data_IF_607167773697
#
_entry.id   IF_607167773697
#
_cell.length_a   1.000
_cell.length_b   1.000
_cell.length_c   1.000
_cell.angle_alpha   90.00
_cell.angle_beta   90.00
_cell.angle_gamma   90.00
#
_symmetry.space_group_name_H-M   'P 1'
#
loop_
_entity.id
_entity.type
_entity.pdbx_description
1 polymer ?
#
# COMPACT_ATOMS: atom_id res chain seq x y z
N UNK A 1 -11.83 -3.82 40.93
CA UNK A 1 -10.33 -4.87 40.64
C UNK A 1 -10.63 -5.78 39.46
N UNK A 2 -11.35 -6.58 39.60
CA UNK A 2 -12.15 -7.30 38.32
C UNK A 2 -11.91 -6.68 37.18
N UNK A 3 -12.54 -5.76 36.85
CA UNK A 3 -12.93 -4.28 35.92
C UNK A 3 -11.67 -3.87 35.27
N UNK A 4 -10.92 -3.60 36.07
CA UNK A 4 -9.39 -3.32 35.46
C UNK A 4 -8.05 -4.43 34.87
N UNK A 5 -8.85 -5.12 35.27
CA UNK A 5 -7.74 -6.98 35.29
C UNK A 5 -8.89 -8.10 34.74
N UNK A 6 -9.21 -7.38 33.38
CA UNK A 6 -10.34 -8.82 32.46
C UNK A 6 -9.84 -10.13 32.58
N UNK A 7 -8.65 -10.09 32.30
CA UNK A 7 -8.03 -11.61 32.26
C UNK A 7 -7.54 -12.36 33.82
N UNK A 8 -7.75 -12.13 35.07
CA UNK A 8 -7.58 -12.03 36.63
C UNK A 8 -8.29 -13.30 36.85
N UNK A 9 -7.49 -14.11 37.05
CA UNK A 9 -8.33 -15.52 37.15
C UNK A 9 -7.72 -16.00 38.80
N UNK A 10 -7.12 -15.03 39.59
CA UNK A 10 -6.63 -15.77 41.13
C UNK A 10 -6.78 -14.46 41.39
N UNK A 11 -7.49 -14.15 42.52
CA UNK A 11 -7.53 -12.96 43.63
C UNK A 11 -6.55 -13.31 45.13
N UNK A 12 -5.90 -13.06 45.90
CA UNK A 12 -5.45 -13.99 46.91
C UNK A 12 -5.57 -15.27 47.29
N UNK A 13 -4.94 -15.92 46.49
CA UNK A 13 -5.21 -17.33 46.77
C UNK A 13 -6.64 -18.05 46.16
N UNK A 14 -7.12 -16.94 45.66
CA UNK A 14 -9.19 -17.44 45.33
C UNK A 14 -9.61 -17.16 44.35
N UNK A 15 -10.07 -18.08 43.58
CA UNK A 15 -10.05 -18.17 42.00
C UNK A 15 -11.71 -17.03 41.94
N UNK A 16 -11.02 -16.41 41.24
CA UNK A 16 -12.23 -15.02 40.71
C UNK A 16 -12.98 -15.55 38.94
N UNK A 17 -12.20 -15.93 38.43
CA UNK A 17 -12.78 -16.46 36.82
C UNK A 17 -12.18 -17.91 36.24
N UNK A 18 -12.60 -18.85 35.77
CA UNK A 18 -12.29 -19.30 34.54
C UNK A 18 -11.34 -19.48 33.77
N UNK A 19 -10.54 -20.71 33.22
CA UNK A 19 -10.23 -20.33 32.14
C UNK A 19 -11.26 -19.73 31.01
N UNK A 20 -12.32 -20.85 30.73
CA UNK A 20 -13.48 -20.63 30.45
C UNK A 20 -14.03 -19.23 30.22
N UNK A 21 -14.30 -18.82 31.58
CA UNK A 21 -14.83 -17.32 31.56
C UNK A 21 -13.73 -16.77 30.86
N UNK A 22 -12.97 -16.51 30.86
CA UNK A 22 -11.77 -15.56 30.28
C UNK A 22 -11.65 -15.84 28.41
N UNK A 23 -11.66 -16.93 28.21
CA UNK A 23 -12.20 -17.70 27.16
C UNK A 23 -13.78 -16.89 26.15
N UNK A 24 -14.60 -17.08 26.95
CA UNK A 24 -15.81 -16.46 26.48
C UNK A 24 -15.91 -15.21 26.53
N UNK A 25 -15.11 -14.23 27.15
CA UNK A 25 -14.73 -12.71 27.24
C UNK A 25 -13.79 -13.07 25.76
N UNK A 26 -13.17 -13.57 25.09
CA UNK A 26 -12.56 -13.01 24.11
C UNK A 26 -12.88 -13.68 23.01
N UNK A 27 -13.46 -12.30 22.37
CA UNK A 27 -13.99 -11.94 21.17
C UNK A 27 -12.56 -12.64 20.06
N UNK A 28 -13.11 -14.13 19.56
CA UNK A 28 -12.28 -14.66 18.67
C UNK A 28 -12.40 -14.12 17.28
N UNK A 29 -10.88 -12.91 17.01
CA UNK A 29 -10.89 -12.26 16.03
C UNK A 29 -10.95 -13.78 14.61
N UNK A 30 -11.08 -13.09 13.39
CA UNK A 30 -11.03 -14.01 12.27
C UNK A 30 -9.72 -14.15 12.11
N UNK A 31 -9.11 -15.70 12.13
CA UNK A 31 -7.46 -15.94 11.86
C UNK A 31 -7.29 -15.11 10.95
N UNK A 32 -5.86 -14.36 11.02
CA UNK A 32 -5.03 -13.52 10.43
C UNK A 32 -4.53 -15.15 9.13
N UNK A 33 -4.94 -14.88 7.93
CA UNK A 33 -4.35 -15.51 6.95
C UNK A 33 -2.61 -15.19 6.39
N UNK A 34 -1.92 -15.80 6.09
CA UNK A 34 -0.69 -15.83 4.84
C UNK A 34 -1.38 -15.16 3.90
N UNK A 35 -0.19 -13.88 2.92
CA UNK A 35 -0.38 -13.54 1.90
C UNK A 35 -1.12 -14.66 1.11
N UNK A 36 -2.29 -14.35 -0.03
CA UNK A 36 -2.22 -14.99 -1.10
C UNK A 36 -2.19 -14.41 -2.60
N UNK A 37 -1.11 -15.32 -3.35
CA UNK A 37 -0.44 -14.84 -4.35
C UNK A 37 -0.71 -15.68 -5.47
N UNK A 38 -1.39 -15.54 -6.14
CA UNK A 38 -2.08 -16.11 -7.71
C UNK A 38 -1.48 -15.32 -8.61
N UNK A 39 0.26 -16.26 -8.78
CA UNK A 39 0.58 -15.18 -10.36
C UNK A 39 0.79 -16.34 -11.30
N UNK A 40 0.27 -17.00 -12.27
CA UNK A 40 0.17 -18.37 -12.91
C UNK A 40 1.36 -17.96 -13.88
N UNK A 41 1.97 -16.79 -14.12
CA UNK A 41 2.88 -16.55 -14.96
C UNK A 41 3.82 -15.75 -14.87
N UNK A 42 3.99 -15.03 -13.48
CA UNK A 42 4.82 -14.52 -12.73
C UNK A 42 5.13 -13.62 -13.11
N UNK A 43 4.07 -12.66 -13.03
CA UNK A 43 3.95 -11.43 -13.88
C UNK A 43 3.71 -10.03 -13.08
N UNK A 44 2.96 -10.74 -12.04
CA UNK A 44 3.13 -9.92 -10.61
C UNK A 44 4.08 -9.69 -10.07
N UNK A 45 4.76 -10.96 -9.84
CA UNK A 45 6.31 -10.81 -8.98
C UNK A 45 7.71 -10.00 -9.67
N UNK A 46 7.15 -10.39 -11.26
CA UNK A 46 8.55 -9.57 -12.08
C UNK A 46 8.54 -8.21 -12.12
N UNK A 47 6.31 -7.94 -12.11
CA UNK A 47 5.85 -6.28 -12.53
C UNK A 47 6.88 -5.48 -11.31
N UNK A 48 6.28 -6.43 -10.03
CA UNK A 48 6.75 -5.60 -8.91
C UNK A 48 8.13 -5.25 -8.52
N UNK A 49 9.39 -6.52 -8.69
CA UNK A 49 10.93 -6.53 -8.59
C UNK A 49 11.27 -4.77 -9.32
N UNK A 50 11.00 -5.28 -10.91
CA UNK A 50 11.05 -3.83 -11.59
C UNK A 50 10.49 -2.54 -11.15
N UNK A 51 9.21 -2.46 -10.40
CA UNK A 51 8.53 -1.46 -10.47
C UNK A 51 9.67 -1.01 -9.06
N UNK A 52 9.51 -1.71 -7.64
CA UNK A 52 10.20 -0.99 -6.75
C UNK A 52 11.00 -0.39 -6.74
N UNK A 53 12.16 -1.34 -7.49
CA UNK A 53 13.62 -1.12 -7.81
C UNK A 53 13.73 0.67 -8.49
N UNK A 54 12.93 0.62 -9.94
CA UNK A 54 12.84 1.62 -10.79
C UNK A 54 12.33 2.95 -10.36
N UNK A 55 11.27 2.54 -8.94
CA UNK A 55 10.54 4.01 -8.42
C UNK A 55 11.46 4.88 -7.14
N UNK A 56 12.62 3.90 -7.17
CA UNK A 56 13.45 4.05 -6.03
C UNK A 56 14.71 4.69 -6.76
N UNK A 57 15.03 4.27 -8.06
CA UNK A 57 16.52 4.70 -8.58
C UNK A 57 15.95 5.76 -9.66
N UNK A 58 14.80 5.42 -10.52
CA UNK A 58 14.50 6.07 -11.74
C UNK A 58 13.22 6.17 -12.10
N UNK A 59 12.43 7.16 -11.64
CA UNK A 59 10.96 7.00 -11.66
C UNK A 59 10.25 7.24 -13.19
N UNK A 60 11.36 7.67 -14.60
CA UNK A 60 11.11 7.74 -15.41
C UNK A 60 10.71 6.18 -15.93
N UNK A 61 11.74 5.74 -15.85
CA UNK A 61 12.24 4.05 -16.38
C UNK A 61 10.20 3.68 -15.91
N UNK A 62 9.75 3.62 -15.01
CA UNK A 62 8.31 3.17 -14.09
C UNK A 62 6.90 3.31 -15.08
N UNK A 63 7.69 4.97 -15.21
CA UNK A 63 6.13 5.74 -15.87
C UNK A 63 6.39 5.83 -17.29
N UNK A 64 7.71 5.40 -18.50
CA UNK A 64 7.34 5.17 -19.68
C UNK A 64 6.97 3.77 -20.06
N UNK A 65 7.56 2.59 -18.85
CA UNK A 65 7.40 1.61 -19.27
C UNK A 65 5.61 0.52 -18.76
N UNK A 66 5.43 1.41 -17.33
CA UNK A 66 3.96 0.83 -16.96
C UNK A 66 2.78 1.83 -16.61
N UNK A 67 2.93 2.83 -17.81
CA UNK A 67 1.87 3.56 -17.70
C UNK A 67 1.29 4.12 -18.51
N UNK A 68 0.29 4.54 -19.02
CA UNK A 68 -0.05 4.89 -20.65
C UNK A 68 -0.95 6.60 -20.18
N UNK A 69 -1.88 6.97 -21.45
CA UNK A 69 -2.35 8.33 -21.19
C UNK A 69 -3.88 7.90 -20.22
N UNK A 70 -4.44 6.43 -19.90
CA UNK A 70 -5.30 6.43 -19.70
C UNK A 70 -5.19 5.97 -17.71
N UNK A 71 -4.05 5.58 -17.79
CA UNK A 71 -3.68 5.29 -16.13
C UNK A 71 -3.68 6.39 -15.47
N UNK A 72 -4.27 5.70 -14.26
CA UNK A 72 -4.46 6.88 -12.97
C UNK A 72 -3.78 6.53 -11.72
N UNK A 73 -3.44 7.60 -11.05
CA UNK A 73 -2.66 7.68 -9.65
C UNK A 73 -3.12 8.56 -9.15
N UNK A 74 -3.58 7.87 -7.72
CA UNK A 74 -3.60 8.85 -6.59
C UNK A 74 -3.48 8.28 -5.23
N UNK A 75 -2.96 9.21 -3.96
CA UNK A 75 -2.46 8.75 -2.69
C UNK A 75 -3.38 9.76 -1.84
N UNK A 76 -3.44 8.60 -0.44
CA UNK A 76 -4.25 8.60 0.26
C UNK A 76 -2.91 8.63 1.53
N UNK A 77 -3.50 9.61 2.21
CA UNK A 77 -2.47 10.17 3.73
C UNK A 77 -3.10 9.62 4.95
N UNK A 78 -3.22 8.84 5.79
CA UNK A 78 -4.07 8.02 7.01
C UNK A 78 -2.71 8.93 8.16
N UNK A 79 -3.54 9.85 8.35
CA UNK A 79 -2.75 10.61 9.71
C UNK A 79 -2.96 10.02 10.89
N UNK A 80 -3.95 9.63 11.08
CA UNK A 80 -4.67 8.71 12.18
C UNK A 80 -4.43 6.78 12.22
N UNK A 81 -3.58 6.59 11.49
CA UNK A 81 -2.63 5.16 11.23
C UNK A 81 -2.54 4.82 13.09
N UNK A 82 -2.93 3.36 13.48
CA UNK A 82 -2.30 3.65 15.32
C UNK A 82 -0.92 3.41 14.95
N UNK A 83 -0.18 3.88 15.83
CA UNK A 83 0.96 4.31 16.33
C UNK A 83 1.23 3.04 16.91
N UNK A 84 2.60 1.78 16.73
CA UNK A 84 3.24 1.09 17.70
C UNK A 84 3.63 2.01 18.19
N UNK A 85 3.77 1.81 19.55
CA UNK A 85 4.66 2.13 20.88
C UNK A 85 6.17 2.44 20.44
N UNK A 86 6.09 3.67 19.53
CA UNK A 86 7.35 4.04 18.63
C UNK A 86 8.01 5.17 19.88
N UNK A 87 8.81 5.01 20.33
CA UNK A 87 9.31 6.09 21.31
C UNK A 87 9.48 7.42 20.75
N UNK A 88 9.51 7.77 19.53
CA UNK A 88 10.04 8.79 18.59
C UNK A 88 8.32 9.77 18.05
N UNK A 89 8.43 10.86 17.90
CA UNK A 89 7.45 11.69 17.42
C UNK A 89 8.21 11.50 16.19
N UNK A 90 6.65 11.15 15.15
CA UNK A 90 6.87 10.85 13.63
C UNK A 90 6.93 11.98 13.09
N UNK A 91 7.84 12.34 11.96
CA UNK A 91 7.61 13.62 10.99
C UNK A 91 6.73 13.98 10.16
N UNK A 92 6.20 14.91 9.99
CA UNK A 92 5.10 15.57 9.66
C UNK A 92 5.04 14.57 8.04
N UNK A 93 3.59 14.63 7.80
CA UNK A 93 3.16 14.43 6.31
C UNK A 93 3.19 15.64 5.16
N UNK A 94 4.04 16.51 5.58
CA UNK A 94 3.89 18.06 4.66
C UNK A 94 4.33 17.66 3.07
N UNK A 95 5.30 16.37 3.08
CA UNK A 95 5.64 16.19 1.43
C UNK A 95 4.40 15.42 0.91
N UNK A 96 3.64 14.76 1.39
CA UNK A 96 2.58 14.03 0.91
C UNK A 96 0.95 14.80 1.12
N UNK A 97 1.17 15.35 2.04
CA UNK A 97 -0.39 15.92 2.41
C UNK A 97 -1.32 16.74 1.34
N UNK A 98 -0.38 17.87 0.82
CA UNK A 98 -1.25 18.74 -0.56
C UNK A 98 -1.40 17.59 -1.49
N UNK A 99 -0.99 16.33 -1.66
CA UNK A 99 -1.69 15.72 -2.81
C UNK A 99 -2.25 14.95 -2.73
N UNK A 100 -2.50 13.83 -1.33
CA UNK A 100 -3.18 13.33 -0.11
C UNK A 100 -4.35 13.32 -1.05
N UNK A 101 -5.45 12.31 -1.86
CA UNK A 101 -6.64 12.20 -1.97
C UNK A 101 -7.71 11.41 -1.06
N UNK A 102 -7.60 11.74 0.34
CA UNK A 102 -8.79 11.70 1.45
C UNK A 102 -10.09 11.87 1.16
N UNK A 103 -10.69 11.04 0.68
CA UNK A 103 -12.12 11.59 0.25
C UNK A 103 -12.86 11.81 1.79
N UNK A 104 -12.87 11.32 2.86
CA UNK A 104 -13.37 11.55 4.09
C UNK A 104 -12.65 12.81 4.80
N UNK A 105 -11.62 13.29 4.38
CA UNK A 105 -11.17 14.08 4.60
C UNK A 105 -11.37 15.88 4.21
N UNK A 106 -11.31 15.30 2.94
CA UNK A 106 -11.32 16.54 1.56
C UNK A 106 -12.95 16.52 1.40
N UNK A 107 -13.91 17.98 1.51
CA UNK A 107 -15.22 18.01 1.12
C UNK A 107 -15.41 18.58 0.10
N UNK A 108 -14.79 19.77 -0.65
CA UNK A 108 -14.69 19.76 -1.90
C UNK A 108 -14.01 19.41 -2.99
N UNK A 109 -15.13 19.21 -4.13
CA UNK A 109 -15.72 18.29 -5.46
C UNK A 109 -14.00 18.21 -5.93
N UNK A 110 -13.97 20.21 -6.30
CA UNK A 110 -13.11 20.62 -7.14
C UNK A 110 -11.25 19.78 -6.54
N UNK A 111 -11.16 19.66 -5.35
CA UNK A 111 -10.25 18.92 -4.49
C UNK A 111 -10.00 17.63 -4.67
N UNK A 112 -11.15 17.00 -5.04
CA UNK A 112 -11.01 15.23 -5.01
C UNK A 112 -10.88 15.21 -6.59
N UNK A 113 -11.22 15.95 -7.44
CA UNK A 113 -10.65 15.53 -9.14
C UNK A 113 -9.06 15.71 -8.82
N UNK A 114 -9.07 17.22 -8.64
CA UNK A 114 -7.58 17.39 -8.92
C UNK A 114 -6.16 16.79 -8.69
N UNK A 115 -7.08 15.72 -7.52
CA UNK A 115 -6.08 14.83 -6.81
C UNK A 115 -5.73 13.68 -7.65
N UNK A 116 -7.13 13.18 -8.52
CA UNK A 116 -6.56 12.19 -9.46
C UNK A 116 -6.06 12.20 -10.64
N UNK A 117 -4.80 12.11 -10.36
CA UNK A 117 -4.00 12.01 -11.91
C UNK A 117 -3.88 11.55 -13.23
N UNK A 118 -4.01 11.80 -13.79
CA UNK A 118 -4.33 10.73 -15.19
C UNK A 118 -3.74 11.03 -16.50
N UNK A 119 -2.74 9.74 -16.81
CA UNK A 119 -1.98 10.02 -17.55
C UNK A 119 -0.68 9.94 -17.20
N UNK A 120 0.32 9.68 -17.89
CA UNK A 120 2.03 9.77 -17.55
C UNK A 120 2.43 11.44 -16.99
N UNK A 121 2.34 11.77 -18.12
CA UNK A 121 2.63 13.36 -17.64
C UNK A 121 1.90 14.15 -16.00
N UNK A 122 1.02 13.92 -15.77
CA UNK A 122 0.41 13.98 -14.38
C UNK A 122 1.09 13.49 -13.64
N UNK A 123 1.38 12.28 -13.26
CA UNK A 123 1.50 11.38 -12.96
C UNK A 123 3.18 11.52 -12.56
N UNK A 124 3.99 11.90 -13.42
CA UNK A 124 5.17 12.14 -13.58
C UNK A 124 5.33 13.54 -12.34
N UNK A 125 4.21 14.35 -12.77
CA UNK A 125 4.39 16.13 -12.45
C UNK A 125 4.13 15.73 -10.23
N UNK A 126 3.18 14.60 -10.20
CA UNK A 126 2.63 13.82 -8.81
C UNK A 126 4.12 14.13 -8.01
N UNK A 127 4.49 12.27 -8.61
CA UNK A 127 5.87 11.66 -8.08
C UNK A 127 6.83 12.65 -8.01
N UNK A 128 7.18 13.52 -8.62
CA UNK A 128 8.50 14.50 -8.50
C UNK A 128 8.36 15.77 -7.59
N UNK A 129 7.29 15.99 -6.99
CA UNK A 129 6.63 16.57 -5.92
C UNK A 129 6.62 15.78 -4.60
N UNK A 130 6.79 14.22 -4.43
CA UNK A 130 6.95 13.28 -3.48
C UNK A 130 8.29 13.17 -3.19
N UNK A 131 8.63 13.25 -1.62
CA UNK A 131 10.04 12.56 -0.93
C UNK A 131 10.24 11.58 -1.94
N UNK A 132 11.95 11.30 -1.47
CA UNK A 132 12.53 10.26 -2.21
C UNK A 132 12.37 9.21 -1.46
N UNK A 133 12.33 7.73 -1.99
CA UNK A 133 12.19 6.58 -1.07
C UNK A 133 13.17 5.53 -1.04
N UNK A 134 13.34 4.73 0.01
CA UNK A 134 14.22 3.58 -0.09
C UNK A 134 13.53 2.76 -0.05
N UNK A 135 13.07 1.34 -0.88
CA UNK A 135 12.02 0.14 -0.13
C UNK A 135 13.33 -1.01 -0.24
N UNK A 136 12.97 -1.73 1.44
CA UNK A 136 13.60 -2.66 1.51
C UNK A 136 13.86 -3.80 0.23
N UNK A 137 14.72 -4.59 -0.23
CA UNK A 137 14.93 -5.62 -1.27
C UNK A 137 13.59 -6.16 -1.60
N UNK A 138 12.65 -6.51 -1.80
CA UNK A 138 11.72 -7.77 -1.90
C UNK A 138 12.39 -9.31 -1.66
N UNK A 139 13.21 -9.61 -2.17
CA UNK A 139 14.17 -10.75 -2.36
C UNK A 139 15.24 -11.06 -1.37
N UNK A 140 15.72 -9.85 -0.58
CA UNK A 140 16.14 -9.69 0.63
C UNK A 140 15.70 -9.65 1.72
N UNK A 141 14.98 -8.56 2.14
CA UNK A 141 13.96 -8.42 3.15
C UNK A 141 12.46 -8.83 3.23
N UNK A 142 12.56 -10.57 2.93
CA UNK A 142 10.84 -10.62 2.40
C UNK A 142 9.50 -10.80 3.12
N UNK A 143 10.21 -10.42 4.39
CA UNK A 143 9.50 -9.93 5.74
C UNK A 143 8.88 -8.91 6.01
N UNK A 144 9.63 -7.78 5.02
CA UNK A 144 9.36 -6.31 5.35
C UNK A 144 8.27 -6.46 4.55
N UNK A 145 7.55 -7.30 3.89
CA UNK A 145 6.72 -7.48 2.57
C UNK A 145 5.48 -8.06 3.26
N UNK A 146 3.83 -7.74 2.74
CA UNK A 146 2.65 -8.51 2.39
C UNK A 146 2.43 -8.39 1.47
N UNK A 147 2.48 -9.27 0.37
CA UNK A 147 1.87 -9.19 -0.80
C UNK A 147 0.40 -9.79 -1.24
N UNK A 148 -0.40 -9.55 -2.07
CA UNK A 148 -1.55 -10.11 -2.34
C UNK A 148 -1.85 -9.85 -3.86
N UNK A 149 -1.87 -11.19 -4.59
CA UNK A 149 -2.52 -10.75 -5.74
C UNK A 149 -3.46 -12.02 -6.68
N UNK A 150 -4.01 -11.16 -7.23
CA UNK A 150 -5.41 -11.83 -7.34
C UNK A 150 -5.75 -11.61 -9.26
N UNK A 151 -6.28 -12.91 -9.88
CA UNK A 151 -6.76 -12.23 -11.10
C UNK A 151 -8.23 -11.57 -11.03
N UNK A 152 -8.25 -10.50 -12.10
CA UNK A 152 -9.30 -9.92 -12.03
C UNK A 152 -9.87 -10.12 -13.68
N UNK A 153 -11.28 -9.66 -13.62
CA UNK A 153 -12.22 -9.88 -15.18
C UNK A 153 -12.57 -8.43 -15.40
N UNK A 154 -12.45 -8.24 -16.56
CA UNK A 154 -13.24 -6.92 -17.53
C UNK A 154 -12.54 -5.77 -17.27
N UNK A 155 -11.60 -5.53 -17.39
CA UNK A 155 -10.46 -4.68 -17.50
C UNK A 155 -10.77 -4.32 -19.12
N UNK A 156 -10.64 -3.01 -19.41
CA UNK A 156 -10.98 -2.43 -20.54
C UNK A 156 -10.04 -2.76 -21.74
N UNK A 157 -9.90 -3.36 -22.67
CA UNK A 157 -9.38 -3.75 -23.54
C UNK A 157 -8.42 -2.59 -24.04
N UNK A 158 -7.15 -2.06 -24.29
CA UNK A 158 -7.01 -0.94 -24.98
C UNK A 158 -6.32 -1.24 -26.55
N UNK A 159 -6.49 -2.33 -26.67
CA UNK A 159 -6.35 -2.61 -28.04
C UNK A 159 -7.54 -2.21 -28.66
N UNK A 160 -9.45 -2.49 -28.16
CA UNK A 160 -10.54 -2.20 -28.19
C UNK A 160 -10.92 -3.57 -29.45
N UNK A 161 -10.08 -4.70 -28.92
CA UNK A 161 -10.15 -5.95 -29.43
C UNK A 161 -11.55 -6.88 -29.19
N UNK A 162 -11.48 -6.59 -27.49
CA UNK A 162 -12.48 -7.33 -26.61
C UNK A 162 -14.17 -6.36 -25.75
N UNK A 163 -14.46 -6.63 -26.38
CA UNK A 163 -15.79 -5.47 -25.99
C UNK A 163 -16.44 -6.09 -24.05
N UNK A 164 -16.22 -7.21 -24.33
CA UNK A 164 -16.31 -7.86 -22.93
C UNK A 164 -15.05 -6.98 -21.71
N UNK A 165 -13.99 -6.68 -22.51
CA UNK A 165 -12.83 -6.20 -21.55
C UNK A 165 -11.74 -8.30 -21.45
N UNK A 166 -10.65 -7.71 -20.91
CA UNK A 166 -9.56 -8.41 -20.61
C UNK A 166 -9.35 -9.29 -19.29
N UNK A 167 -8.98 -9.84 -19.07
CA UNK A 167 -8.28 -10.24 -17.74
C UNK A 167 -7.07 -9.15 -17.22
N UNK A 168 -7.06 -9.20 -15.95
CA UNK A 168 -5.41 -8.49 -15.70
C UNK A 168 -5.48 -9.57 -14.04
N UNK A 169 -4.58 -8.28 -13.41
CA UNK A 169 -4.17 -8.14 -11.63
C UNK A 169 -4.08 -7.28 -10.94
N UNK A 170 -5.57 -7.84 -9.90
CA UNK A 170 -5.38 -6.97 -8.61
C UNK A 170 -4.30 -7.00 -7.95
N UNK A 171 -3.85 -6.26 -7.56
CA UNK A 171 -2.23 -6.96 -6.83
C UNK A 171 -2.25 -5.58 -5.28
N UNK A 172 -2.21 -5.80 -4.33
CA UNK A 172 -2.29 -5.25 -3.02
C UNK A 172 -0.98 -5.81 -2.28
N UNK A 173 -0.21 -4.48 -2.16
CA UNK A 173 1.05 -4.83 -1.63
C UNK A 173 1.32 -4.28 0.05
N UNK A 174 1.36 -4.42 0.89
CA UNK A 174 1.87 -3.95 2.39
C UNK A 174 2.98 -3.70 2.92
N UNK A 175 3.77 -2.52 3.12
CA UNK A 175 5.44 -2.82 3.72
C UNK A 175 5.49 -1.36 4.41
N UNK A 176 6.85 -1.47 3.71
CA UNK A 176 7.23 -0.30 4.64
C UNK A 176 8.08 0.68 3.43
N UNK A 177 8.94 1.89 3.36
CA UNK A 177 9.99 2.10 2.98
C UNK A 177 10.45 3.37 3.65
N UNK A 178 11.84 3.92 3.48
CA UNK A 178 12.21 4.56 4.61
C UNK A 178 12.39 5.97 3.19
N UNK A 179 12.23 7.15 4.38
CA UNK A 179 11.81 8.30 3.25
C UNK A 179 13.30 9.21 3.63
N UNK A 180 14.23 9.65 2.23
CA UNK A 180 15.08 10.58 2.46
C UNK A 180 15.15 11.49 2.01
N UNK A 181 16.01 12.85 2.72
CA UNK A 181 16.09 13.86 2.24
C UNK A 181 16.90 13.90 0.96
N UNK A 182 16.45 14.76 0.37
CA UNK A 182 16.47 15.01 -1.60
C UNK A 182 17.94 15.43 -1.55
N UNK A 183 18.88 16.17 -0.16
CA UNK A 183 20.11 17.10 -0.62
C UNK A 183 21.16 16.06 0.18
N UNK A 184 20.73 15.35 1.25
CA UNK A 184 21.34 14.33 1.69
C UNK A 184 21.69 13.18 1.35
N UNK A 185 20.49 12.61 0.81
CA UNK A 185 20.64 11.55 0.98
C UNK A 185 20.39 10.68 2.16
N UNK A 186 20.49 11.19 3.31
CA UNK A 186 19.98 10.54 4.57
C UNK A 186 18.37 10.26 4.63
N UNK A 187 18.36 9.25 5.69
CA UNK A 187 17.09 8.50 5.83
C UNK A 187 16.29 9.84 7.30
N UNK A 188 15.24 10.19 6.79
CA UNK A 188 14.80 10.51 7.51
C UNK A 188 13.87 9.90 8.37
N UNK A 189 12.77 9.31 7.98
CA UNK A 189 11.76 8.50 8.50
C UNK A 189 11.57 6.91 7.81
N UNK A 190 11.26 6.31 8.67
CA UNK A 190 10.45 4.88 7.93
C UNK A 190 9.28 4.91 7.94
N UNK A 191 8.41 4.76 6.75
CA UNK A 191 6.84 4.99 6.79
C UNK A 191 6.38 3.66 6.32
N UNK A 192 5.35 3.24 7.10
CA UNK A 192 4.49 1.92 6.30
C UNK A 192 3.80 2.33 5.17
N UNK A 193 3.37 1.74 4.37
CA UNK A 193 2.53 1.84 2.91
C UNK A 193 1.40 0.83 2.97
N UNK A 194 0.45 1.30 2.15
CA UNK A 194 -0.51 0.06 1.22
C UNK A 194 -1.05 0.60 0.11
N UNK A 195 -0.48 0.15 -0.90
CA UNK A 195 -0.55 0.12 -2.47
C UNK A 195 -1.07 -0.59 -3.27
N UNK A 196 -2.00 -0.46 -3.98
CA UNK A 196 -2.73 -1.45 -4.42
C UNK A 196 -2.65 -1.23 -6.45
N UNK A 197 -2.31 -1.94 -7.24
CA UNK A 197 -2.38 -1.81 -8.65
C UNK A 197 -3.36 -2.35 -8.98
N UNK A 198 -3.86 -1.92 -10.20
CA UNK A 198 -4.79 -2.74 -11.42
C UNK A 198 -4.12 -2.93 -12.43
N UNK A 199 -3.52 -4.03 -12.57
CA UNK A 199 -2.91 -4.15 -13.68
C UNK A 199 -3.61 -4.75 -14.87
N UNK A 200 -3.69 -4.37 -16.30
CA UNK A 200 -4.34 -4.53 -17.29
C UNK A 200 -2.93 -5.10 -18.63
N UNK A 201 -3.50 -6.04 -19.74
CA UNK A 201 -2.43 -6.38 -20.40
C UNK A 201 -1.46 -5.05 -21.08
N UNK A 202 -0.56 -4.67 -21.29
CA UNK A 202 -0.10 -3.31 -22.12
C UNK A 202 -0.21 -3.65 -23.53
N UNK A 203 0.34 -2.53 -24.08
CA UNK A 203 0.25 -2.47 -25.67
C UNK A 203 1.95 -3.34 -25.89
N UNK A 204 1.68 -4.34 -26.55
CA UNK A 204 2.91 -5.44 -26.66
C UNK A 204 4.23 -4.43 -27.80
N UNK A 205 5.32 -5.08 -27.35
CA UNK A 205 6.36 -4.87 -27.62
C UNK A 205 6.01 -4.15 -29.46
N UNK A 206 6.20 -3.15 -30.00
CA UNK A 206 6.32 -2.82 -31.56
C UNK A 206 4.89 -1.97 -31.76
N UNK A 207 4.37 -1.30 -31.36
CA UNK A 207 3.08 -0.42 -31.53
C UNK A 207 3.11 0.80 -30.96
#
# INVERSE_FOLDING_TARGET
MLKWYPKLQTLNNTPVRTPEEIAAQKKTPIPVKGPVFHDESSIAENFLKAFFFNFDNNKDEVLNGMYDERSIFSLNVNVLAPRALQNETPAGWDGYIKKSRNLQRINHLSARMSRAYVGVENIRNAWNSLPRTNHPGILTNPKDWLIECNPIPGLLDITGQSKTGVGGLLITVHGKFDELDMKTGSKIQTRSFDRTFVLGPGRGPGE
#
